data_IF_723559253575
#
_entry.id   IF_723559253575
#
_cell.length_a   1.000
_cell.length_b   1.000
_cell.length_c   1.000
_cell.angle_alpha   90.00
_cell.angle_beta   90.00
_cell.angle_gamma   90.00
#
_symmetry.space_group_name_H-M   'P 1'
#
loop_
_entity.id
_entity.type
_entity.pdbx_description
1 polymer ?
#
# COMPACT_ATOMS: atom_id res chain seq x y z
N UNK A 1 5.81 23.04 17.29
CA UNK A 1 4.91 21.97 18.52
C UNK A 1 4.80 20.76 18.17
N UNK A 2 5.29 19.80 18.18
CA UNK A 2 4.73 18.46 17.86
C UNK A 2 4.15 17.69 19.44
N UNK A 3 3.00 18.15 19.93
CA UNK A 3 2.71 17.40 20.77
C UNK A 3 2.27 15.89 20.83
N UNK A 4 3.66 15.46 20.62
CA UNK A 4 4.08 13.82 20.66
C UNK A 4 3.70 13.36 21.87
N UNK A 5 2.35 13.30 22.50
CA UNK A 5 2.57 12.37 24.00
C UNK A 5 2.79 11.30 23.56
N UNK A 6 4.11 10.88 24.29
CA UNK A 6 4.74 9.63 24.47
C UNK A 6 3.18 8.88 25.17
N UNK A 7 2.50 8.67 24.77
CA UNK A 7 1.19 7.66 25.07
C UNK A 7 1.55 6.41 24.46
N UNK A 8 2.15 5.37 25.69
CA UNK A 8 2.69 4.25 25.08
C UNK A 8 1.44 3.67 23.94
N UNK A 9 1.85 3.33 22.99
CA UNK A 9 0.42 2.00 22.38
C UNK A 9 -0.34 1.46 22.79
N UNK A 10 -1.59 1.74 22.96
CA UNK A 10 -2.37 0.70 23.79
C UNK A 10 -3.05 -0.27 23.15
N UNK A 11 -2.50 -1.39 24.74
CA UNK A 11 -2.07 -2.59 24.83
C UNK A 11 -3.70 -3.12 24.22
N UNK A 12 -3.66 -3.97 23.28
CA UNK A 12 -5.21 -4.78 22.42
C UNK A 12 -4.74 -5.90 22.20
N UNK A 13 -5.38 -6.75 22.89
CA UNK A 13 -5.21 -7.81 22.53
C UNK A 13 -6.17 -9.09 21.46
N UNK A 14 -5.84 -9.33 20.62
CA UNK A 14 -7.27 -10.19 19.62
C UNK A 14 -6.59 -11.30 19.26
N UNK A 15 -7.59 -12.35 19.12
CA UNK A 15 -6.99 -13.35 18.38
C UNK A 15 -5.95 -13.43 17.08
N UNK A 16 -5.28 -14.13 16.97
CA UNK A 16 -4.84 -14.32 15.42
C UNK A 16 -5.50 -14.95 14.59
N UNK A 17 -6.50 -14.19 13.50
CA UNK A 17 -6.72 -14.80 12.52
C UNK A 17 -6.14 -14.73 11.26
N UNK A 18 -7.01 -15.62 10.37
CA UNK A 18 -5.78 -15.73 8.32
C UNK A 18 -6.49 -13.77 7.75
N UNK A 19 -7.78 -13.98 8.20
CA UNK A 19 -8.22 -12.53 7.92
C UNK A 19 -8.91 -12.05 9.24
N UNK A 20 -9.07 -10.23 9.09
CA UNK A 20 -10.22 -9.62 9.56
C UNK A 20 -11.24 -8.83 9.39
N UNK A 21 -12.34 -8.62 9.48
CA UNK A 21 -13.06 -7.70 8.81
C UNK A 21 -13.10 -6.07 8.98
N UNK A 22 -13.50 -5.46 8.10
CA UNK A 22 -13.21 -3.72 8.29
C UNK A 22 -13.68 -3.25 9.58
N UNK A 23 -12.42 -2.39 9.74
CA UNK A 23 -12.71 -2.26 11.50
C UNK A 23 -12.09 -3.21 12.20
N UNK A 24 -11.92 -4.32 11.98
CA UNK A 24 -11.17 -4.98 13.21
C UNK A 24 -9.73 -4.74 13.09
N UNK A 25 -8.89 -4.58 13.99
CA UNK A 25 -7.58 -4.62 14.32
C UNK A 25 -6.95 -6.12 14.48
N UNK A 26 -5.76 -6.59 13.46
CA UNK A 26 -5.04 -6.80 14.35
C UNK A 26 -4.26 -6.84 15.59
N UNK A 27 -3.83 -7.84 16.25
CA UNK A 27 -2.92 -7.89 16.91
C UNK A 27 -1.30 -7.21 16.33
N UNK A 28 -0.98 -6.13 17.17
CA UNK A 28 0.16 -5.08 16.61
C UNK A 28 1.50 -6.27 16.32
N UNK A 29 1.93 -5.96 15.06
CA UNK A 29 2.98 -6.76 14.61
C UNK A 29 2.64 -7.87 13.59
N UNK A 30 1.10 -8.32 14.00
CA UNK A 30 0.80 -9.58 13.58
C UNK A 30 0.04 -9.65 12.02
N UNK A 31 0.53 -9.50 11.18
CA UNK A 31 0.27 -9.72 9.64
C UNK A 31 -0.46 -10.86 9.31
N UNK A 32 -1.40 -10.86 9.21
CA UNK A 32 -2.70 -11.99 8.57
C UNK A 32 -2.32 -12.21 6.96
N UNK A 33 -2.78 -13.26 6.82
CA UNK A 33 -2.86 -14.46 5.71
C UNK A 33 -3.13 -13.30 4.34
N UNK A 34 -4.42 -12.57 4.54
CA UNK A 34 -5.10 -12.41 3.86
C UNK A 34 -6.17 -10.76 4.41
N UNK A 35 -6.26 -10.47 3.40
CA UNK A 35 -6.64 -9.01 3.51
C UNK A 35 -8.09 -9.15 2.53
N UNK A 36 -8.87 -7.77 3.44
CA UNK A 36 -10.38 -7.15 1.94
C UNK A 36 -9.37 -6.43 0.96
N UNK A 37 -9.82 -6.11 -0.18
CA UNK A 37 -9.14 -4.91 -1.28
C UNK A 37 -10.67 -4.84 -2.25
N UNK A 38 -10.46 -3.72 -2.94
CA UNK A 38 -11.20 -3.45 -4.13
C UNK A 38 -9.74 -3.81 -5.45
N UNK A 39 -10.63 -4.89 -5.54
CA UNK A 39 -9.72 -5.57 -7.05
C UNK A 39 -10.27 -4.94 -8.05
N UNK A 40 -9.27 -5.22 -9.09
CA UNK A 40 -9.04 -4.68 -10.61
C UNK A 40 -8.72 -6.17 -11.59
N UNK A 41 -9.30 -6.55 -12.17
CA UNK A 41 -9.14 -7.57 -12.78
C UNK A 41 -9.20 -7.16 -14.79
N UNK A 42 -8.25 -7.42 -15.47
CA UNK A 42 -7.78 -7.35 -16.94
C UNK A 42 -9.19 -7.59 -17.37
N UNK A 43 -10.04 -8.60 -17.29
CA UNK A 43 -11.45 -8.38 -18.49
C UNK A 43 -12.37 -7.19 -17.56
N UNK A 44 -12.39 -7.40 -16.17
CA UNK A 44 -13.73 -6.26 -15.60
C UNK A 44 -13.23 -4.79 -16.01
N UNK A 45 -12.14 -4.37 -16.91
CA UNK A 45 -11.99 -3.46 -17.68
C UNK A 45 -13.57 -2.32 -18.24
N UNK A 46 -13.55 -1.03 -17.27
CA UNK A 46 -14.56 -0.79 -17.60
C UNK A 46 -14.78 0.40 -16.72
N UNK A 47 -16.07 1.00 -16.07
CA UNK A 47 -16.39 1.80 -15.36
C UNK A 47 -15.84 1.62 -13.43
N UNK A 48 -15.46 2.17 -13.33
CA UNK A 48 -14.85 1.83 -11.75
C UNK A 48 -16.04 1.08 -10.82
N UNK A 49 -17.09 1.75 -10.96
CA UNK A 49 -18.34 0.71 -9.96
C UNK A 49 -18.76 -0.50 -10.44
N UNK A 50 -17.98 -0.82 -11.74
CA UNK A 50 -17.96 -2.15 -12.23
C UNK A 50 -16.90 -3.32 -12.34
N UNK A 51 -16.09 -2.11 -12.05
CA UNK A 51 -14.19 -2.98 -12.63
C UNK A 51 -13.77 -3.04 -11.55
N UNK A 52 -14.57 -2.54 -10.30
CA UNK A 52 -13.95 -2.88 -8.64
C UNK A 52 -14.74 -3.74 -8.12
N UNK A 53 -13.43 -4.41 -7.75
CA UNK A 53 -14.90 -5.87 -6.68
C UNK A 53 -14.48 -5.97 -5.38
N UNK A 54 -14.97 -6.35 -3.91
CA UNK A 54 -14.54 -6.08 -3.34
C UNK A 54 -14.04 -7.95 -3.13
N UNK A 55 -12.62 -8.42 -2.55
CA UNK A 55 -12.36 -9.18 -3.05
C UNK A 55 -11.25 -9.69 -1.74
N UNK A 56 -10.88 -11.09 -1.15
CA UNK A 56 -9.99 -11.71 0.20
C UNK A 56 -8.76 -11.93 -0.72
N UNK A 57 -7.54 -11.41 -0.83
CA UNK A 57 -6.73 -11.51 -1.12
C UNK A 57 -5.20 -11.70 -0.64
N UNK A 58 -4.63 -12.08 -0.62
CA UNK A 58 -2.85 -12.51 0.32
C UNK A 58 -2.32 -10.86 0.55
N UNK A 59 -1.79 -10.82 1.83
CA UNK A 59 -1.55 -9.82 2.09
C UNK A 59 0.74 -9.50 1.41
N UNK A 60 0.99 -8.96 0.83
CA UNK A 60 1.90 -8.59 0.02
C UNK A 60 3.22 -9.37 1.17
N UNK A 61 4.06 -9.90 0.71
CA UNK A 61 5.34 -9.53 1.64
C UNK A 61 6.09 -8.53 0.80
N UNK A 62 6.98 -8.35 2.65
CA UNK A 62 7.81 -7.03 2.33
C UNK A 62 8.93 -7.66 1.85
N UNK A 63 9.86 -6.91 1.24
CA UNK A 63 11.46 -7.02 1.16
C UNK A 63 11.60 -6.19 2.16
N UNK A 64 13.08 -6.24 1.85
CA UNK A 64 14.24 -5.64 3.55
C UNK A 64 14.04 -4.03 3.45
N UNK A 65 13.86 -3.57 2.73
CA UNK A 65 13.64 -1.87 2.63
C UNK A 65 12.31 -1.30 2.99
N UNK A 66 11.20 -2.37 2.86
CA UNK A 66 9.98 -1.56 2.21
C UNK A 66 9.26 -1.79 4.06
N UNK A 67 8.06 -1.29 3.91
CA UNK A 67 7.48 -1.13 5.28
C UNK A 67 5.55 -1.69 4.58
N UNK A 68 5.08 -2.33 5.77
CA UNK A 68 3.12 -3.03 5.56
C UNK A 68 2.82 -1.74 6.09
N UNK A 69 1.72 -1.39 5.69
CA UNK A 69 0.98 -0.31 6.54
C UNK A 69 -0.42 -0.74 6.64
N UNK A 70 -1.09 -0.83 7.66
CA UNK A 70 -2.51 -0.82 7.54
C UNK A 70 -3.01 0.04 7.28
N UNK A 71 -3.43 0.66 6.26
CA UNK A 71 -4.62 1.26 6.09
C UNK A 71 -6.02 1.97 6.29
N UNK A 72 -5.55 3.16 6.91
CA UNK A 72 -7.24 3.61 8.24
C UNK A 72 -7.99 4.16 6.97
N UNK A 73 -7.27 5.16 5.80
CA UNK A 73 -7.94 5.59 4.88
C UNK A 73 -7.09 5.69 3.87
N UNK A 74 -7.90 6.11 2.55
CA UNK A 74 -7.23 5.97 1.14
C UNK A 74 -7.84 7.38 0.51
N UNK A 75 -6.75 7.80 -0.47
CA UNK A 75 -7.15 9.14 -1.36
C UNK A 75 -7.84 8.54 -2.61
N UNK A 76 -9.09 9.42 -3.46
CA UNK A 76 -9.46 9.05 -4.43
C UNK A 76 -8.84 10.38 -5.34
N UNK A 77 -8.41 9.40 -6.70
CA UNK A 77 -7.53 10.17 -7.50
C UNK A 77 -7.58 9.58 -8.98
N UNK A 78 -7.75 10.28 -9.85
CA UNK A 78 -7.89 10.16 -11.58
C UNK A 78 -7.30 9.58 -12.32
N UNK A 79 -6.07 8.85 -11.51
CA UNK A 79 -5.18 7.72 -11.93
C UNK A 79 -6.42 5.98 -11.95
N UNK A 80 -6.68 6.03 -10.77
CA UNK A 80 -7.53 4.91 -10.45
C UNK A 80 -8.77 4.85 -11.74
N UNK A 81 -9.37 5.87 -11.60
CA UNK A 81 -10.29 5.66 -12.78
C UNK A 81 -9.52 5.53 -14.36
N UNK A 82 -8.44 5.94 -14.96
CA UNK A 82 -7.87 5.41 -15.66
C UNK A 82 -7.38 3.97 -15.99
N UNK A 83 -7.00 3.43 -14.54
CA UNK A 83 -6.36 1.74 -14.37
C UNK A 83 -7.89 1.20 -14.54
N UNK A 84 -9.10 1.56 -14.20
CA UNK A 84 -10.25 0.86 -14.01
C UNK A 84 -10.90 0.83 -15.44
N UNK A 85 -10.68 1.80 -16.15
CA UNK A 85 -11.22 2.13 -17.61
C UNK A 85 -9.88 0.86 -18.86
N UNK A 86 -8.60 1.25 -18.22
CA UNK A 86 -7.60 0.26 -18.62
C UNK A 86 -6.96 1.20 -19.95
N UNK A 87 -7.01 2.78 -19.85
CA UNK A 87 -6.64 3.86 -20.93
C UNK A 87 -6.26 4.88 -19.67
N UNK A 88 -5.53 5.37 -20.93
CA UNK A 88 -4.64 5.30 -22.27
C UNK A 88 -4.08 4.26 -22.11
N UNK A 89 -3.60 2.92 -21.37
CA UNK A 89 -3.23 2.21 -21.18
C UNK A 89 -3.16 1.23 -19.87
N UNK A 90 -3.61 -0.12 -20.16
CA UNK A 90 -3.95 -1.42 -19.28
C UNK A 90 -2.66 -1.31 -17.97
N UNK A 91 -2.56 -1.19 -16.91
CA UNK A 91 -1.77 -1.30 -15.73
C UNK A 91 -1.42 -2.55 -15.53
N UNK A 92 -1.98 -4.05 -16.29
CA UNK A 92 -1.43 -5.11 -16.59
C UNK A 92 -0.10 -5.42 -17.34
N UNK A 93 -0.08 -4.14 -18.08
CA UNK A 93 0.77 -4.57 -19.67
C UNK A 93 2.40 -3.72 -18.45
N UNK A 94 2.27 -3.47 -17.16
CA UNK A 94 3.21 -2.93 -16.73
C UNK A 94 4.26 -4.22 -15.67
N UNK A 95 3.06 -4.67 -14.58
CA UNK A 95 3.14 -5.79 -13.66
C UNK A 95 2.91 -7.01 -13.75
N UNK A 96 1.87 -7.88 -14.98
CA UNK A 96 1.35 -8.42 -15.83
C UNK A 96 1.00 -9.86 -14.19
N UNK A 97 0.62 -9.01 -12.99
CA UNK A 97 0.27 -9.83 -12.18
C UNK A 97 -1.03 -9.88 -12.25
N UNK A 98 -1.70 -11.27 -11.70
CA UNK A 98 -3.31 -11.90 -12.17
C UNK A 98 -4.54 -11.05 -12.13
N UNK A 99 -4.27 -9.47 -11.31
CA UNK A 99 -5.12 -8.57 -10.65
C UNK A 99 -4.31 -7.45 -10.03
N UNK A 100 -5.00 -6.29 -9.58
CA UNK A 100 -4.30 -4.72 -9.20
C UNK A 100 -5.40 -4.82 -8.21
N UNK A 101 -4.41 -3.91 -7.25
CA UNK A 101 -5.51 -3.31 -6.25
C UNK A 101 -4.59 -1.71 -6.55
N UNK A 102 -5.77 -0.87 -6.31
CA UNK A 102 -5.36 0.73 -7.38
C UNK A 102 -5.83 1.67 -6.21
N UNK A 103 -4.71 2.42 -5.83
CA UNK A 103 -5.14 3.66 -5.05
C UNK A 103 -3.54 3.91 -4.49
N UNK A 104 -3.43 5.93 -4.84
CA UNK A 104 -2.03 6.32 -5.02
C UNK A 104 -2.33 7.39 -3.57
N UNK A 105 -2.69 7.27 -2.46
CA UNK A 105 -2.61 8.12 -1.00
C UNK A 105 -3.26 7.44 -0.53
N UNK A 106 -2.90 7.26 0.96
CA UNK A 106 -3.31 6.44 1.75
C UNK A 106 -2.66 7.46 3.79
N UNK A 107 -3.56 7.24 4.39
CA UNK A 107 -3.10 7.15 5.63
C UNK A 107 -3.38 5.88 6.67
N UNK A 108 -2.19 5.63 7.47
CA UNK A 108 -2.33 4.35 8.57
C UNK A 108 -1.31 4.22 9.41
N UNK A 109 -1.31 2.93 9.79
CA UNK A 109 0.24 2.47 10.56
C UNK A 109 1.19 1.66 10.20
N UNK A 110 1.81 1.85 10.53
CA UNK A 110 3.27 0.84 10.11
C UNK A 110 3.06 0.20 10.85
N UNK A 111 2.72 -1.42 9.88
CA UNK A 111 2.53 -2.71 10.89
C UNK A 111 3.81 -3.77 10.67
N UNK A 112 4.06 -4.02 9.42
CA UNK A 112 5.29 -4.28 9.40
C UNK A 112 6.82 -3.45 8.94
N UNK A 113 7.60 -4.20 9.03
CA UNK A 113 9.06 -3.36 8.45
C UNK A 113 9.69 -4.29 7.97
N UNK A 114 10.85 -4.26 7.02
CA UNK A 114 11.99 -4.79 6.75
C UNK A 114 12.76 -4.75 7.18
N UNK A 115 14.19 -5.88 7.06
CA UNK A 115 14.81 -5.69 8.38
C UNK A 115 16.18 -4.41 8.10
N UNK A 116 15.99 -3.80 7.18
CA UNK A 116 16.98 -2.49 6.90
C UNK A 116 16.15 -1.03 7.24
N UNK A 117 14.76 -1.41 7.03
CA UNK A 117 14.51 0.20 7.22
C UNK A 117 14.83 0.21 8.81
N UNK A 118 15.07 1.46 8.76
CA UNK A 118 15.19 2.23 10.79
C UNK A 118 15.31 3.28 10.97
N UNK A 119 14.40 4.23 10.02
CA UNK A 119 13.61 5.16 10.07
C UNK A 119 12.19 5.16 10.58
N UNK A 120 11.54 3.99 10.24
CA UNK A 120 10.34 3.67 10.81
C UNK A 120 10.24 2.54 11.79
N UNK A 121 8.95 2.72 12.69
CA UNK A 121 8.47 1.77 13.22
C UNK A 121 7.54 1.10 13.31
N UNK A 122 7.22 -0.43 14.20
CA UNK A 122 5.73 -0.35 13.54
C UNK A 122 4.98 0.65 15.02
N UNK A 123 3.56 0.57 14.94
CA UNK A 123 3.01 2.24 15.52
C UNK A 123 3.12 3.51 15.06
N UNK A 124 3.72 3.37 13.75
CA UNK A 124 3.77 4.84 13.56
C UNK A 124 2.80 5.37 12.47
N UNK A 125 2.17 6.45 12.83
CA UNK A 125 1.34 7.38 11.70
C UNK A 125 1.86 7.44 10.66
N UNK A 126 1.43 6.86 9.47
CA UNK A 126 2.25 7.86 8.04
C UNK A 126 0.94 8.00 7.03
N UNK A 127 1.34 9.02 6.60
CA UNK A 127 0.72 9.10 4.98
C UNK A 127 1.59 8.74 4.07
N UNK A 128 0.98 8.08 3.04
CA UNK A 128 1.85 8.00 2.26
C UNK A 128 2.33 8.72 0.77
N UNK A 129 3.18 8.54 0.08
CA UNK A 129 3.67 9.51 -1.15
C UNK A 129 3.82 8.41 -2.17
N UNK A 130 3.40 8.48 -3.64
CA UNK A 130 2.98 7.73 -4.38
C UNK A 130 4.59 7.18 -5.43
N UNK A 131 5.43 8.17 -5.74
CA UNK A 131 6.77 7.97 -5.93
C UNK A 131 7.44 6.62 -5.76
N UNK A 132 7.95 6.16 -6.16
CA UNK A 132 8.78 4.77 -6.21
C UNK A 132 9.87 5.04 -7.21
N UNK A 133 11.10 4.55 -6.29
CA UNK A 133 12.20 4.21 -8.19
C UNK A 133 12.98 3.21 -7.05
N UNK A 134 13.98 2.52 -8.04
CA UNK A 134 14.83 1.55 -7.71
C UNK A 134 16.16 1.78 -6.60
N UNK A 135 16.81 3.68 -6.35
CA UNK A 135 17.48 4.06 -5.69
C UNK A 135 18.74 3.97 -5.77
N UNK A 136 19.07 2.94 -7.54
CA UNK A 136 20.51 2.92 -7.30
C UNK A 136 21.50 3.66 -8.50
N UNK A 137 20.96 4.64 -9.32
CA UNK A 137 20.99 5.79 -10.19
C UNK A 137 21.72 6.84 -9.67
N UNK A 138 22.47 7.29 -10.93
CA UNK A 138 22.73 8.88 -10.39
C UNK A 138 21.65 10.26 -10.25
N UNK A 139 20.45 9.47 -10.69
CA UNK A 139 19.27 10.77 -10.16
C UNK A 139 18.91 10.72 -9.02
N UNK A 140 18.78 9.08 -8.83
CA UNK A 140 18.21 9.16 -7.25
C UNK A 140 19.49 9.09 -6.13
N UNK A 141 20.91 9.56 -6.60
CA UNK A 141 22.21 9.67 -5.64
C UNK A 141 22.58 10.58 -5.92
N UNK A 142 22.28 11.96 -6.41
CA UNK A 142 23.08 13.46 -6.54
C UNK A 142 22.00 14.21 -7.48
N UNK A 143 20.93 13.64 -8.57
CA UNK A 143 20.19 14.77 -9.38
C UNK A 143 18.49 14.53 -8.74
N UNK A 144 17.69 14.95 -9.38
CA UNK A 144 16.56 14.67 -9.14
C UNK A 144 15.74 13.01 -9.37
N UNK A 145 15.17 12.74 -8.38
CA UNK A 145 14.82 10.97 -8.54
C UNK A 145 13.97 11.10 -9.84
N UNK A 146 12.70 11.93 -9.84
CA UNK A 146 11.69 12.21 -11.18
C UNK A 146 12.46 11.84 -12.08
N UNK A 147 13.47 12.03 -12.42
CA UNK A 147 13.96 11.68 -13.90
C UNK A 147 14.85 10.49 -13.85
N UNK A 148 14.95 9.58 -12.72
CA UNK A 148 15.61 8.15 -12.97
C UNK A 148 14.24 7.70 -13.76
N UNK A 149 15.12 6.47 -14.93
CA UNK A 149 14.08 5.69 -16.08
C UNK A 149 13.33 4.57 -15.21
N UNK A 150 13.90 4.36 -13.53
CA UNK A 150 12.98 3.23 -12.84
C UNK A 150 11.65 3.76 -12.00
N UNK A 151 11.60 5.38 -12.00
CA UNK A 151 10.60 5.92 -11.68
C UNK A 151 9.54 5.55 -11.67
N UNK A 152 8.08 5.31 -10.72
CA UNK A 152 7.00 4.83 -11.25
C UNK A 152 6.14 4.88 -10.10
N UNK A 153 4.74 5.34 -10.24
CA UNK A 153 3.60 5.28 -9.14
C UNK A 153 2.71 4.20 -9.41
#
# INVERSE_FOLDING_TARGET
MALDHNGGIASYDAPQKDVYEMGEMPPLGFVPKQMHAWVLRQERHGDPDRALQLEVVDVPVIGDTEVLVLVMAAGVNYNGVWACLGKPASVFNQHKAPYAIIGSDAAGIVWAVGDKVTRWKIGDEVVVHCNQDDGDDEECNGGDPMLSPSQRI
#
